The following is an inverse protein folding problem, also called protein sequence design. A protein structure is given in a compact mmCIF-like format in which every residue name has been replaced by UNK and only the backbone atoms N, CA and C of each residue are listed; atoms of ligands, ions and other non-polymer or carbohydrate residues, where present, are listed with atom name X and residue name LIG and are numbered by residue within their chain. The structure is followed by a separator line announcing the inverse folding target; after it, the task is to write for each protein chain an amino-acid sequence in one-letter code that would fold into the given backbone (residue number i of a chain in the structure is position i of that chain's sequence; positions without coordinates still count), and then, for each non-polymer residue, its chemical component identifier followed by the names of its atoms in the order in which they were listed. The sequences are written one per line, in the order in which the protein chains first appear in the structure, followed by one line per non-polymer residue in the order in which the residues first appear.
data_IF_749160104566
#
_entry.id   IF_749160104566
#
_cell.length_a   1.000
_cell.length_b   1.000
_cell.length_c   1.000
_cell.angle_alpha   90.00
_cell.angle_beta   90.00
_cell.angle_gamma   90.00
#
_symmetry.space_group_name_H-M   'P 1'
#
loop_
_entity.id
_entity.type
_entity.pdbx_description
1 polymer ?
#
# COMPACT_ATOMS: atom_id res chain seq x y z
N UNK A 1 -33.21 82.84 -1.74
CA UNK A 1 -33.63 81.76 -2.91
C UNK A 1 -32.33 81.12 -3.46
N UNK A 2 -32.57 80.08 -2.36
CA UNK A 2 -31.44 78.85 -2.88
C UNK A 2 -31.76 78.10 -3.48
N UNK A 3 -30.74 77.61 -4.69
CA UNK A 3 -31.55 76.26 -4.98
C UNK A 3 -30.40 75.23 -4.58
N UNK A 4 -30.45 74.39 -3.84
CA UNK A 4 -29.41 72.91 -3.81
C UNK A 4 -30.27 71.76 -4.64
N UNK A 5 -28.84 71.77 -5.19
CA UNK A 5 -28.70 70.64 -6.39
C UNK A 5 -28.36 69.29 -5.85
N UNK A 6 -28.97 68.11 -5.48
CA UNK A 6 -28.76 66.91 -5.09
C UNK A 6 -27.72 66.66 -5.74
N UNK A 7 -26.99 66.17 -5.80
CA UNK A 7 -25.91 65.18 -7.09
C UNK A 7 -26.23 63.41 -6.51
N UNK A 8 -26.70 62.61 -6.95
CA UNK A 8 -26.86 61.12 -6.59
C UNK A 8 -25.85 60.55 -7.34
N UNK A 9 -24.76 59.94 -6.26
CA UNK A 9 -24.08 59.64 -6.95
C UNK A 9 -24.51 57.59 -7.19
N UNK A 10 -24.67 56.80 -8.42
CA UNK A 10 -24.82 55.90 -8.42
C UNK A 10 -23.50 54.96 -7.88
N UNK A 11 -22.99 54.09 -7.06
CA UNK A 11 -22.00 53.18 -7.27
C UNK A 11 -22.43 52.04 -7.81
N UNK A 12 -21.83 51.89 -8.84
CA UNK A 12 -21.71 50.34 -9.54
C UNK A 12 -20.93 49.56 -8.75
N UNK A 13 -21.55 48.43 -7.84
CA UNK A 13 -20.72 47.65 -7.29
C UNK A 13 -20.47 46.57 -8.34
N UNK A 14 -19.21 46.43 -9.30
CA UNK A 14 -18.71 45.18 -10.68
C UNK A 14 -18.59 44.22 -9.66
N UNK A 15 -19.60 43.40 -9.36
CA UNK A 15 -18.87 41.75 -9.03
C UNK A 15 -18.58 41.12 -9.97
N UNK A 16 -16.73 41.20 -9.74
CA UNK A 16 -15.81 39.76 -10.36
C UNK A 16 -15.92 38.76 -9.88
N UNK A 17 -16.61 37.80 -11.15
CA UNK A 17 -16.84 36.60 -10.49
C UNK A 17 -15.26 36.13 -11.13
N UNK A 18 -14.56 35.55 -9.91
CA UNK A 18 -13.39 34.71 -10.10
C UNK A 18 -13.67 33.56 -10.82
N UNK A 19 -13.78 33.13 -11.65
CA UNK A 19 -13.77 32.14 -12.38
C UNK A 19 -12.09 31.46 -12.00
N UNK A 20 -12.37 30.63 -10.97
CA UNK A 20 -11.54 29.82 -10.68
C UNK A 20 -10.93 28.46 -11.73
N UNK A 21 -10.04 28.87 -12.29
CA UNK A 21 -9.50 27.72 -13.63
C UNK A 21 -9.23 26.63 -12.66
N UNK A 22 -9.79 25.41 -12.93
CA UNK A 22 -9.24 24.01 -12.42
C UNK A 22 -7.81 24.22 -13.56
N UNK A 23 -6.86 24.10 -12.95
CA UNK A 23 -5.78 23.29 -13.93
C UNK A 23 -5.89 21.92 -13.99
N UNK A 24 -6.17 21.60 -15.00
CA UNK A 24 -6.34 20.01 -15.06
C UNK A 24 -5.29 19.46 -14.26
N UNK A 25 -5.37 18.58 -13.44
CA UNK A 25 -4.01 17.88 -12.79
C UNK A 25 -3.76 17.13 -13.77
N UNK A 26 -2.20 17.16 -14.26
CA UNK A 26 -0.98 16.58 -14.87
C UNK A 26 -0.85 15.08 -14.69
N UNK A 27 -0.91 14.44 -13.16
CA UNK A 27 -0.63 13.60 -13.03
C UNK A 27 -1.77 12.11 -13.61
N UNK A 28 -0.69 11.41 -14.15
CA UNK A 28 -0.95 9.93 -14.88
C UNK A 28 -2.14 9.44 -14.30
N UNK A 29 -3.14 9.25 -14.94
CA UNK A 29 -4.01 7.91 -13.76
C UNK A 29 -3.41 6.91 -13.86
N UNK A 30 -3.36 6.52 -12.26
CA UNK A 30 -2.80 4.93 -12.34
C UNK A 30 -3.21 3.62 -13.38
N UNK A 31 -1.83 3.16 -13.90
CA UNK A 31 -2.48 2.06 -14.85
C UNK A 31 -2.26 0.80 -14.39
N UNK A 32 -2.66 -0.37 -14.84
CA UNK A 32 -2.86 -1.44 -13.93
C UNK A 32 -2.12 -2.54 -15.37
N UNK A 33 -1.46 -3.31 -14.90
CA UNK A 33 -0.55 -3.94 -16.21
C UNK A 33 -0.87 -5.43 -15.62
N UNK A 34 -1.27 -6.16 -14.12
CA UNK A 34 -0.98 -7.38 -13.84
C UNK A 34 -2.45 -7.63 -13.24
N UNK A 35 -2.46 -8.87 -13.21
CA UNK A 35 -3.60 -9.05 -12.74
C UNK A 35 -3.60 -9.51 -10.98
N UNK A 36 -4.48 -9.68 -10.21
CA UNK A 36 -4.13 -9.70 -8.68
C UNK A 36 -3.00 -11.00 -8.13
N UNK A 37 -3.17 -11.92 -9.12
CA UNK A 37 -2.08 -13.23 -8.76
C UNK A 37 -0.59 -13.07 -9.11
N UNK A 38 -0.53 -12.16 -10.01
CA UNK A 38 0.74 -11.51 -10.35
C UNK A 38 1.34 -10.31 -9.41
N UNK A 39 0.29 -9.58 -9.06
CA UNK A 39 0.73 -8.78 -8.68
C UNK A 39 1.36 -9.05 -6.73
N UNK A 40 0.45 -10.13 -6.36
CA UNK A 40 0.89 -10.67 -5.20
C UNK A 40 1.98 -11.52 -5.67
N UNK A 41 2.24 -11.94 -6.67
CA UNK A 41 3.52 -13.05 -6.39
C UNK A 41 5.13 -12.28 -6.61
N UNK A 42 4.84 -11.07 -7.43
CA UNK A 42 5.82 -10.19 -7.76
C UNK A 42 6.03 -8.90 -6.51
N UNK A 43 5.53 -8.59 -6.04
CA UNK A 43 5.18 -8.01 -5.05
C UNK A 43 4.86 -8.11 -3.77
N UNK A 44 3.90 -8.60 -3.23
CA UNK A 44 3.79 -8.91 -1.89
C UNK A 44 3.94 -9.80 -1.47
N UNK A 45 4.04 -10.67 -1.91
CA UNK A 45 4.75 -12.19 -1.26
C UNK A 45 6.41 -12.38 -0.86
N UNK A 46 7.07 -11.66 -1.89
CA UNK A 46 8.58 -11.25 -1.66
C UNK A 46 8.74 -10.77 -0.70
N UNK A 47 8.16 -9.81 -0.47
CA UNK A 47 8.33 -8.41 0.39
C UNK A 47 7.46 -9.25 2.31
N UNK A 48 6.87 -10.11 1.98
CA UNK A 48 6.11 -10.78 3.14
C UNK A 48 7.23 -11.43 3.58
N UNK A 49 7.63 -12.24 2.63
CA UNK A 49 8.60 -13.78 3.38
C UNK A 49 10.04 -12.87 3.71
N UNK A 50 10.31 -11.62 3.70
CA UNK A 50 11.75 -11.13 3.81
C UNK A 50 10.96 -10.67 5.72
N UNK A 51 9.97 -10.41 5.97
CA UNK A 51 9.14 -9.87 7.32
C UNK A 51 9.28 -11.48 8.22
N UNK A 52 8.21 -12.36 7.49
CA UNK A 52 8.04 -13.94 7.88
C UNK A 52 9.54 -14.58 8.43
N UNK A 53 10.61 -13.70 7.66
CA UNK A 53 11.70 -15.01 7.56
C UNK A 53 12.88 -14.58 9.42
N UNK A 54 12.31 -12.98 9.64
CA UNK A 54 13.03 -12.60 11.00
C UNK A 54 12.47 -12.56 11.97
N UNK A 55 10.91 -13.85 11.73
CA UNK A 55 10.29 -14.73 12.73
C UNK A 55 11.74 -15.89 13.57
N UNK A 56 12.12 -16.35 12.23
CA UNK A 56 13.36 -17.41 12.90
C UNK A 56 14.59 -16.99 12.92
N UNK A 57 14.55 -16.07 11.75
CA UNK A 57 16.24 -15.87 11.63
C UNK A 57 16.25 -14.37 12.80
N UNK A 58 17.11 -13.76 13.42
CA UNK A 58 17.35 -12.60 13.94
C UNK A 58 17.86 -11.84 13.45
N UNK A 59 17.51 -10.71 12.60
CA UNK A 59 18.19 -9.83 11.35
C UNK A 59 19.41 -9.22 11.72
N UNK A 60 19.46 -8.84 13.39
CA UNK A 60 20.41 -8.81 13.83
C UNK A 60 21.79 -9.18 13.82
N UNK A 61 21.64 -10.26 13.54
CA UNK A 61 22.98 -11.79 13.78
C UNK A 61 23.24 -12.06 12.50
N UNK A 62 22.65 -11.39 11.71
CA UNK A 62 23.05 -12.15 9.96
C UNK A 62 24.74 -11.68 9.92
N UNK A 63 25.05 -12.87 9.34
CA UNK A 63 26.81 -12.49 9.39
C UNK A 63 27.05 -12.35 7.52
N UNK A 64 27.75 -11.45 6.92
CA UNK A 64 27.40 -11.77 5.42
C UNK A 64 29.21 -12.38 5.36
N UNK A 65 28.70 -13.41 4.11
CA UNK A 65 29.70 -14.11 3.81
C UNK A 65 31.13 -13.46 3.52
N UNK A 66 32.15 -14.07 3.91
CA UNK A 66 33.46 -13.13 3.63
C UNK A 66 33.99 -13.75 2.23
N UNK A 67 33.81 -12.21 1.08
CA UNK A 67 34.27 -12.44 -0.19
C UNK A 67 33.24 -12.51 -1.24
N UNK A 68 31.92 -12.59 -0.47
CA UNK A 68 30.36 -12.56 -1.10
C UNK A 68 30.74 -11.52 -1.62
N UNK A 69 29.75 -10.41 -2.55
CA UNK A 69 29.26 -9.24 -3.28
C UNK A 69 27.73 -9.16 -2.78
N UNK A 70 27.65 -8.79 -1.85
CA UNK A 70 26.15 -7.84 -1.15
C UNK A 70 25.09 -8.18 -2.25
N UNK A 71 25.85 -7.24 -2.93
CA UNK A 71 24.61 -7.37 -4.83
C UNK A 71 24.52 -8.52 -5.24
N UNK A 72 24.77 -9.62 -4.95
CA UNK A 72 24.82 -10.69 -5.82
C UNK A 72 23.83 -11.89 -5.24
N UNK A 73 23.78 -11.11 -3.64
CA UNK A 73 23.09 -12.09 -2.93
C UNK A 73 21.43 -12.07 -3.23
N UNK A 74 21.15 -13.82 -3.15
CA UNK A 74 19.53 -13.68 -3.42
C UNK A 74 18.86 -13.74 -2.40
N UNK A 75 19.27 -13.80 -1.43
CA UNK A 75 18.83 -13.71 0.22
C UNK A 75 18.73 -11.76 0.49
N UNK A 76 17.68 -11.62 0.57
CA UNK A 76 17.26 -10.30 1.42
C UNK A 76 18.09 -9.98 2.83
N UNK A 77 18.04 -10.97 3.42
CA UNK A 77 18.90 -10.53 4.92
C UNK A 77 20.21 -10.13 4.49
N UNK A 78 20.94 -11.18 3.49
CA UNK A 78 22.51 -11.09 3.33
C UNK A 78 22.76 -10.66 2.29
N UNK A 79 22.03 -9.33 1.58
CA UNK A 79 22.17 -8.66 0.88
C UNK A 79 22.52 -7.28 1.06
N UNK A 80 23.34 -5.93 -0.17
CA UNK A 80 23.80 -4.52 0.22
C UNK A 80 22.67 -4.03 1.59
N UNK A 81 21.47 -4.10 1.01
CA UNK A 81 20.41 -3.69 2.42
C UNK A 81 19.93 -4.34 3.16
N UNK A 82 20.94 -5.48 3.62
CA UNK A 82 20.33 -6.85 4.62
C UNK A 82 20.26 -6.68 6.04
N UNK A 83 19.85 -7.30 6.72
CA UNK A 83 19.62 -7.59 8.26
C UNK A 83 18.20 -6.33 8.50
N UNK A 84 18.52 -6.23 9.60
CA UNK A 84 17.33 -5.24 10.25
C UNK A 84 16.55 -3.94 9.17
N UNK A 85 17.64 -3.69 8.25
CA UNK A 85 17.26 -2.51 6.85
C UNK A 85 16.61 -3.51 5.88
N UNK A 86 16.55 -4.91 5.61
CA UNK A 86 16.05 -5.28 4.20
C UNK A 86 14.68 -5.68 5.27
N UNK A 87 14.11 -6.00 6.47
CA UNK A 87 12.87 -5.92 7.23
C UNK A 87 12.25 -4.67 7.38
N UNK A 88 12.68 -3.81 7.62
CA UNK A 88 12.43 -2.03 7.24
C UNK A 88 11.95 -1.80 5.74
N UNK A 89 12.41 -2.26 5.10
CA UNK A 89 12.57 -1.73 3.59
C UNK A 89 11.27 -3.05 3.12
N UNK A 90 11.14 -4.20 3.31
CA UNK A 90 9.72 -5.06 2.96
C UNK A 90 9.30 -4.60 3.48
N UNK A 91 8.75 -4.37 5.33
CA UNK A 91 7.44 -4.11 5.43
C UNK A 91 7.32 -2.62 4.88
N UNK A 92 7.61 -1.35 4.79
CA UNK A 92 7.40 -0.82 3.66
C UNK A 92 7.17 -1.06 2.41
N UNK A 93 7.62 -1.54 1.96
CA UNK A 93 7.03 -2.35 0.74
C UNK A 93 5.64 -2.92 0.25
N UNK A 94 5.67 -3.39 1.53
CA UNK A 94 3.92 -4.09 1.79
C UNK A 94 3.36 -3.46 2.07
N UNK A 95 3.24 -1.97 3.06
CA UNK A 95 2.73 -0.93 3.71
C UNK A 95 1.96 0.12 2.38
N UNK A 96 3.33 0.47 1.52
CA UNK A 96 3.02 1.07 0.16
C UNK A 96 2.18 0.12 -1.35
N UNK A 97 2.25 -1.24 -1.02
CA UNK A 97 1.90 -1.93 -2.07
C UNK A 97 0.35 -2.11 -1.62
N UNK A 98 -0.61 -1.93 -0.86
CA UNK A 98 -1.73 -2.13 -0.36
C UNK A 98 -2.39 -1.02 -0.88
N UNK A 99 -1.61 -0.01 -1.51
CA UNK A 99 -2.48 0.87 -2.35
C UNK A 99 -3.05 0.41 -3.99
N UNK A 100 -1.92 -0.56 -4.29
CA UNK A 100 -1.75 -1.15 -5.62
C UNK A 100 -3.48 -2.05 -5.59
N UNK A 101 -3.97 -2.75 -4.50
CA UNK A 101 -4.93 -3.84 -4.08
C UNK A 101 -5.76 -2.80 -4.60
N UNK A 102 -6.08 -1.20 -4.56
CA UNK A 102 -7.27 -0.29 -4.18
C UNK A 102 -7.34 -0.30 -5.78
N UNK A 103 -6.42 0.13 -6.58
CA UNK A 103 -6.60 0.38 -8.03
C UNK A 103 -7.46 -0.41 -8.83
N UNK A 104 -8.63 0.68 -9.62
CA UNK A 104 -9.85 -0.52 -10.38
C UNK A 104 -9.29 -0.83 -11.45
N UNK A 105 -9.86 -1.75 -11.74
CA UNK A 105 -9.75 -2.16 -13.17
C UNK A 105 -8.90 -3.58 -13.31
N UNK A 106 -8.18 -3.88 -12.08
CA UNK A 106 -7.38 -4.73 -11.82
C UNK A 106 -8.69 -6.64 -11.36
N UNK A 107 -8.25 -7.92 -12.59
CA UNK A 107 -8.86 -8.50 -12.90
C UNK A 107 -8.37 -9.77 -11.57
N UNK A 108 -8.57 -10.14 -11.08
CA UNK A 108 -8.46 -11.76 -10.62
C UNK A 108 -8.01 -12.96 -11.47
N UNK A 109 -7.30 -13.74 -11.23
CA UNK A 109 -6.45 -14.91 -12.16
C UNK A 109 -7.32 -15.48 -13.04
N UNK A 110 -8.62 -15.55 -12.34
CA UNK A 110 -9.67 -16.07 -13.23
C UNK A 110 -10.75 -15.49 -13.49
N UNK A 111 -9.90 -13.88 -14.53
CA UNK A 111 -10.53 -12.88 -14.98
C UNK A 111 -11.85 -11.69 -14.66
N UNK A 112 -12.20 -12.26 -13.51
CA UNK A 112 -13.01 -11.67 -12.46
C UNK A 112 -12.69 -10.61 -12.09
N UNK A 113 -13.37 -9.13 -12.44
CA UNK A 113 -12.72 -7.86 -11.76
C UNK A 113 -12.40 -7.93 -9.84
N UNK A 114 -11.58 -7.50 -9.25
CA UNK A 114 -11.05 -7.50 -8.20
C UNK A 114 -12.09 -6.44 -7.57
N UNK A 115 -12.93 -6.95 -6.22
CA UNK A 115 -14.25 -6.21 -6.00
C UNK A 115 -13.93 -4.69 -4.94
N UNK A 116 -13.08 -4.01 -5.90
CA UNK A 116 -12.51 -2.89 -4.90
C UNK A 116 -13.27 -2.10 -4.18
N UNK A 117 -14.53 -2.25 -4.40
CA UNK A 117 -15.78 -1.32 -4.48
C UNK A 117 -16.56 -1.82 -2.95
N UNK A 118 -15.89 -3.72 -2.74
CA UNK A 118 -16.46 -4.14 -1.55
C UNK A 118 -15.84 -3.33 -0.14
N UNK A 119 -16.95 -3.03 0.23
CA UNK A 119 -16.34 -2.17 2.23
C UNK A 119 -15.89 -3.52 3.20
N UNK A 120 -15.64 -4.61 2.71
CA UNK A 120 -14.49 -5.62 3.52
C UNK A 120 -13.09 -5.71 2.79
N UNK A 121 -13.48 -5.65 1.34
CA UNK A 121 -11.88 -5.40 0.32
C UNK A 121 -11.36 -3.95 1.18
N UNK A 122 -12.05 -3.05 1.42
CA UNK A 122 -11.14 -2.09 1.80
C UNK A 122 -10.67 -1.85 3.14
N UNK A 123 -11.61 -2.84 4.19
CA UNK A 123 -11.33 -3.26 5.79
C UNK A 123 -10.08 -4.23 5.42
N UNK A 124 -9.72 -5.19 4.36
CA UNK A 124 -8.53 -6.27 4.50
C UNK A 124 -7.14 -5.42 3.99
N UNK A 125 -7.24 -4.32 2.69
CA UNK A 125 -6.26 -3.38 2.67
C UNK A 125 -5.99 -2.90 3.55
N UNK A 126 -7.02 -2.29 4.26
CA UNK A 126 -6.06 -1.26 5.67
C UNK A 126 -5.62 -2.46 6.75
N UNK A 127 -6.02 -3.21 7.16
CA UNK A 127 -5.50 -4.76 7.64
C UNK A 127 -3.96 -4.57 7.45
N UNK A 128 -3.77 -5.16 5.86
CA UNK A 128 -2.37 -5.38 5.35
C UNK A 128 -1.55 -3.93 5.87
N UNK A 129 -2.25 -2.88 5.20
CA UNK A 129 -1.07 -1.45 5.72
C UNK A 129 -0.70 -1.15 6.99
N UNK A 130 -1.53 -1.65 8.39
CA UNK A 130 -1.71 -1.32 9.75
C UNK A 130 -0.73 -2.53 10.25
N UNK A 131 -0.75 -3.52 9.68
CA UNK A 131 0.09 -4.62 10.71
C UNK A 131 1.50 -4.44 9.88
N UNK A 132 1.49 -4.51 8.32
CA UNK A 132 2.74 -3.28 7.91
C UNK A 132 3.71 -2.88 8.51
N UNK A 133 3.17 -1.26 8.93
CA UNK A 133 3.80 -0.23 9.81
C UNK A 133 3.87 -0.87 11.21
N UNK A 134 3.09 -1.61 11.59
CA UNK A 134 3.16 -2.42 12.83
C UNK A 134 4.68 -2.99 12.72
N UNK A 135 4.96 -3.80 11.75
CA UNK A 135 6.37 -4.42 11.36
C UNK A 135 7.52 -3.59 11.23
N UNK A 136 7.45 -2.49 10.33
CA UNK A 136 8.19 -1.00 10.13
C UNK A 136 8.85 -1.10 11.42
N UNK A 137 8.08 -0.59 12.71
CA UNK A 137 8.06 0.46 13.48
C UNK A 137 8.99 -1.01 14.54
N UNK A 138 8.85 -2.27 14.67
CA UNK A 138 8.98 -3.10 15.69
C UNK A 138 10.68 -2.99 14.71
N UNK A 139 10.74 -3.24 13.41
CA UNK A 139 12.24 -3.50 12.60
C UNK A 139 12.85 -2.15 12.86
N UNK A 140 12.45 -0.44 13.03
CA UNK A 140 13.62 0.42 13.11
C UNK A 140 14.07 0.37 14.58
N UNK A 141 12.85 -0.10 15.54
CA UNK A 141 13.43 -0.16 16.87
C UNK A 141 14.46 -1.76 17.03
N UNK A 142 14.61 -2.32 16.24
CA UNK A 142 15.35 -3.68 16.34
C UNK A 142 14.80 -4.85 17.17
N UNK A 143 13.44 -4.55 17.71
CA UNK A 143 13.09 -5.44 18.52
C UNK A 143 12.47 -6.73 18.08
N UNK A 144 13.26 -7.91 18.15
CA UNK A 144 12.81 -9.39 17.79
C UNK A 144 11.50 -9.83 18.14
N UNK A 145 11.52 -9.62 19.56
CA UNK A 145 10.10 -9.96 20.37
C UNK A 145 8.90 -9.16 19.80
N UNK A 146 8.93 -8.52 19.24
CA UNK A 146 7.49 -7.22 19.15
C UNK A 146 8.07 -7.48 17.52
N UNK A 147 8.74 -7.70 16.94
CA UNK A 147 8.80 -8.81 15.00
C UNK A 147 8.12 -9.52 14.82
N UNK A 148 8.53 -10.82 15.75
CA UNK A 148 7.18 -11.73 15.71
C UNK A 148 5.96 -11.65 16.18
N UNK A 149 5.48 -11.09 16.82
CA UNK A 149 4.26 -10.76 17.31
C UNK A 149 3.81 -9.80 16.00
N UNK A 150 4.26 -8.57 15.66
CA UNK A 150 3.87 -8.04 14.18
C UNK A 150 3.77 -8.95 12.90
N UNK A 151 4.75 -9.57 12.86
CA UNK A 151 4.76 -10.72 11.84
C UNK A 151 3.56 -12.24 11.47
N UNK A 152 3.20 -12.57 13.00
CA UNK A 152 1.71 -12.71 13.03
C UNK A 152 0.60 -12.26 12.80
N UNK A 153 0.57 -10.98 13.03
CA UNK A 153 -0.49 -10.16 13.35
C UNK A 153 -0.77 -9.25 11.18
N UNK A 154 0.42 -9.82 10.87
CA UNK A 154 0.23 -9.63 9.68
C UNK A 154 0.36 -10.57 8.48
N UNK A 155 0.68 -11.61 9.22
CA UNK A 155 0.20 -13.07 8.55
C UNK A 155 -1.70 -13.37 8.46
N UNK A 156 -1.86 -12.73 9.77
CA UNK A 156 -3.59 -12.80 9.68
C UNK A 156 -4.19 -11.94 9.18
N UNK A 157 -3.94 -10.76 8.86
CA UNK A 157 -4.20 -9.88 7.73
C UNK A 157 -4.30 -9.85 6.72
N UNK A 158 -3.28 -11.16 5.92
CA UNK A 158 -3.34 -11.12 4.84
C UNK A 158 -4.38 -12.72 4.45
N UNK A 159 -4.18 -13.79 5.53
CA UNK A 159 -5.52 -14.55 5.86
C UNK A 159 -6.94 -14.40 5.78
N UNK A 160 -6.90 -13.25 6.20
CA UNK A 160 -8.15 -12.66 6.40
C UNK A 160 -8.99 -12.54 5.18
N UNK A 161 -8.31 -11.21 3.98
CA UNK A 161 -8.49 -11.26 2.66
C UNK A 161 -8.83 -12.38 1.58
N UNK A 162 -7.52 -13.37 1.79
CA UNK A 162 -7.26 -15.02 1.90
C UNK A 162 -8.51 -15.85 1.50
N UNK A 163 -9.01 -15.66 3.18
CA UNK A 163 -10.31 -16.65 2.99
C UNK A 163 -11.67 -16.09 2.68
N UNK A 164 -11.38 -14.84 2.10
CA UNK A 164 -12.83 -14.31 1.59
C UNK A 164 -12.85 -14.34 0.24
N UNK A 165 -11.85 -14.07 -0.30
CA UNK A 165 -11.63 -13.65 -1.55
C UNK A 165 -11.09 -14.57 -2.73
N UNK A 166 -10.02 -15.17 -1.97
CA UNK A 166 -8.63 -16.24 -2.72
C UNK A 166 -9.23 -17.80 -2.49
N UNK A 167 -9.31 -18.19 -1.48
CA UNK A 167 -9.52 -19.29 -0.64
C UNK A 167 -11.16 -20.27 -1.02
N UNK A 168 -11.51 -20.22 -2.35
CA UNK A 168 -13.03 -20.14 -2.75
C UNK A 168 -12.79 -21.92 -2.84
N UNK A 169 -13.95 -22.69 -3.01
CA UNK A 169 -13.75 -24.33 -3.21
C UNK A 169 -13.49 -24.42 -4.53
N UNK A 170 -13.98 -23.32 -5.44
CA UNK A 170 -14.21 -23.57 -6.99
C UNK A 170 -13.56 -22.05 -7.40
N UNK A 171 -12.47 -22.35 -8.11
CA UNK A 171 -11.22 -21.05 -8.38
C UNK A 171 -11.96 -20.06 -9.56
N UNK A 172 -13.22 -20.43 -9.96
CA UNK A 172 -14.50 -19.69 -10.86
C UNK A 172 -15.04 -18.81 -9.83
N UNK A 173 -14.85 -19.08 -8.47
CA UNK A 173 -15.66 -18.13 -7.57
C UNK A 173 -14.48 -17.26 -7.12
N UNK A 174 -13.45 -16.84 -7.29
CA UNK A 174 -12.49 -16.45 -6.71
C UNK A 174 -12.81 -14.85 -7.02
N UNK A 175 -12.93 -13.76 -6.22
CA UNK A 175 -13.43 -12.79 -6.41
C UNK A 175 -14.52 -12.24 -6.75
N UNK A 176 -15.27 -13.12 -6.26
CA UNK A 176 -16.88 -12.94 -6.54
C UNK A 176 -17.55 -12.43 -5.11
N UNK A 177 -18.44 -11.57 -5.05
CA UNK A 177 -18.90 -10.87 -3.63
C UNK A 177 -19.71 -11.47 -3.75
N UNK A 178 -20.26 -12.42 -2.40
CA UNK A 178 -21.77 -12.87 -2.47
C UNK A 178 -22.54 -12.05 -1.71
#
# INVERSE_FOLDING_TARGET
MHRTVLALSFMLLAGGLMLVAQTPSTDAPPQVHADMNQLMRGVLYPAANVVFSAQGDNPGDVKFVPGHDPNMSTDPLTSTFGGWQAVENAALALAESANLLSIAGRNCSNGVPAPTKDPAWTVFVQEVRDASMKSYRAAQAKDQDKMIETAETLSAACAGCHRKFRDRKAPENRCKVQ
#
